data_IF_738003356094
#
_entry.id   IF_738003356094
#
_cell.length_a   1.000
_cell.length_b   1.000
_cell.length_c   1.000
_cell.angle_alpha   90.00
_cell.angle_beta   90.00
_cell.angle_gamma   90.00
#
_symmetry.space_group_name_H-M   'P 1'
#
loop_
_entity.id
_entity.type
_entity.pdbx_description
1 polymer ?
#
# COMPACT_ATOMS: atom_id res chain seq x y z
N UNK A 1 24.15 -46.24 -65.65
CA UNK A 1 23.71 -46.84 -64.23
C UNK A 1 25.36 -46.93 -63.74
N UNK A 2 25.84 -46.06 -62.57
CA UNK A 2 25.34 -45.20 -61.78
C UNK A 2 25.75 -43.83 -61.74
N UNK A 3 25.15 -43.05 -61.25
CA UNK A 3 25.42 -41.70 -61.22
C UNK A 3 25.47 -41.40 -59.73
N UNK A 4 26.51 -41.05 -59.29
CA UNK A 4 26.38 -40.63 -57.74
C UNK A 4 27.02 -39.23 -57.71
N UNK A 5 26.13 -38.08 -57.22
CA UNK A 5 26.24 -36.79 -57.52
C UNK A 5 26.22 -36.20 -55.33
N UNK A 6 27.16 -35.83 -55.08
CA UNK A 6 27.57 -35.44 -53.60
C UNK A 6 26.83 -34.04 -53.62
N UNK A 7 25.99 -34.06 -52.43
CA UNK A 7 25.43 -32.40 -52.51
C UNK A 7 26.54 -31.51 -51.50
N UNK A 8 26.92 -30.30 -51.52
CA UNK A 8 27.07 -29.14 -51.01
C UNK A 8 26.51 -29.49 -49.39
N UNK A 9 27.75 -29.02 -48.30
CA UNK A 9 27.00 -29.21 -46.63
C UNK A 9 27.22 -27.70 -47.05
N UNK A 10 25.98 -26.88 -46.65
CA UNK A 10 25.80 -25.56 -46.32
C UNK A 10 26.19 -25.25 -45.08
N UNK A 11 27.07 -25.44 -43.77
CA UNK A 11 26.70 -24.99 -42.71
C UNK A 11 25.98 -23.86 -42.21
N UNK A 12 25.04 -24.23 -42.05
CA UNK A 12 24.24 -22.58 -40.98
C UNK A 12 24.63 -21.97 -40.03
N UNK A 13 25.34 -20.85 -39.62
CA UNK A 13 26.05 -20.77 -38.40
C UNK A 13 24.61 -19.58 -37.98
N UNK A 14 23.95 -20.20 -36.62
CA UNK A 14 23.09 -19.65 -35.83
C UNK A 14 23.36 -19.17 -34.54
N UNK A 15 23.67 -17.53 -35.47
CA UNK A 15 24.16 -16.59 -34.15
C UNK A 15 22.95 -16.61 -33.38
N UNK A 16 22.48 -17.10 -31.87
CA UNK A 16 21.68 -16.65 -31.22
C UNK A 16 22.30 -15.59 -30.29
N UNK A 17 21.32 -14.21 -31.29
CA UNK A 17 21.77 -13.15 -30.22
C UNK A 17 20.77 -13.02 -28.96
N UNK A 18 20.99 -14.04 -27.85
CA UNK A 18 20.15 -13.51 -26.83
C UNK A 18 20.29 -12.19 -25.87
N UNK A 19 19.14 -11.12 -26.48
CA UNK A 19 18.89 -10.03 -25.78
C UNK A 19 18.29 -9.99 -24.24
N UNK A 20 19.74 -10.22 -23.69
CA UNK A 20 18.95 -9.76 -22.13
C UNK A 20 18.09 -8.88 -21.71
N UNK A 21 17.01 -8.77 -21.65
CA UNK A 21 15.96 -7.85 -21.00
C UNK A 21 16.25 -7.34 -19.82
N UNK A 22 17.21 -6.72 -19.22
CA UNK A 22 17.63 -6.22 -17.85
C UNK A 22 16.29 -5.73 -17.56
N UNK A 23 15.11 -6.26 -16.66
CA UNK A 23 13.65 -6.08 -16.12
C UNK A 23 14.40 -4.67 -14.93
N UNK A 24 14.59 -3.44 -15.24
CA UNK A 24 14.45 -2.77 -14.08
C UNK A 24 13.46 -2.45 -13.39
N UNK A 25 13.71 -2.99 -11.92
CA UNK A 25 12.42 -2.48 -10.76
C UNK A 25 11.91 -1.12 -11.22
N UNK A 26 10.93 -0.53 -11.82
CA UNK A 26 10.77 0.83 -11.94
C UNK A 26 9.88 0.50 -9.87
N UNK A 27 10.55 1.52 -9.23
CA UNK A 27 9.58 1.14 -7.80
C UNK A 27 7.98 1.83 -8.16
N UNK A 28 6.89 2.23 -7.87
CA UNK A 28 5.76 2.78 -7.42
C UNK A 28 6.15 3.94 -6.92
N UNK A 29 5.17 4.75 -7.70
CA UNK A 29 5.46 6.76 -7.70
C UNK A 29 4.49 6.67 -5.92
N UNK A 30 5.47 7.65 -5.43
CA UNK A 30 5.08 7.98 -4.24
C UNK A 30 4.17 8.04 -4.32
N UNK A 31 3.20 8.20 -2.54
CA UNK A 31 2.02 8.61 -2.19
C UNK A 31 1.63 10.20 -1.02
N UNK A 32 1.57 11.23 -1.43
CA UNK A 32 1.49 12.38 -0.63
C UNK A 32 0.12 12.28 0.51
N UNK A 33 0.82 12.28 1.80
CA UNK A 33 -0.55 12.65 2.61
C UNK A 33 -0.46 13.97 3.23
N UNK A 34 -1.38 14.39 4.23
CA UNK A 34 -1.49 15.34 5.10
C UNK A 34 -2.91 15.55 5.88
N UNK A 35 -2.15 16.28 6.74
CA UNK A 35 -3.40 16.74 7.77
C UNK A 35 -3.50 18.24 8.21
N UNK A 36 -4.37 18.34 9.62
CA UNK A 36 -4.00 18.65 10.79
C UNK A 36 -4.48 18.10 12.26
N UNK A 37 -3.35 18.30 13.16
CA UNK A 37 -3.96 18.01 14.48
C UNK A 37 -4.57 19.29 15.10
N UNK A 38 -5.66 19.30 15.66
CA UNK A 38 -6.37 19.78 16.38
C UNK A 38 -7.15 19.29 18.08
N UNK A 39 -7.21 20.62 18.34
CA UNK A 39 -7.91 20.20 20.18
C UNK A 39 -9.41 19.39 19.66
N UNK A 40 -10.06 19.43 18.41
CA UNK A 40 -11.28 18.55 18.43
C UNK A 40 -11.12 17.04 18.03
N UNK A 41 -9.73 16.47 17.61
CA UNK A 41 -9.45 15.47 17.18
C UNK A 41 -9.21 14.15 18.41
N UNK A 42 -9.87 13.11 18.74
CA UNK A 42 -9.32 12.20 19.59
C UNK A 42 -8.27 12.32 20.23
N UNK A 43 -8.22 11.88 20.91
CA UNK A 43 -6.88 11.13 21.89
C UNK A 43 -6.52 9.55 22.16
N UNK A 44 -5.19 9.58 22.34
CA UNK A 44 -5.30 8.15 23.38
C UNK A 44 -3.39 8.64 23.41
N UNK A 45 -3.28 7.49 24.74
CA UNK A 45 -2.15 7.07 24.75
C UNK A 45 -1.05 6.14 24.04
N UNK A 46 -0.43 7.59 23.46
CA UNK A 46 0.39 6.60 22.05
C UNK A 46 1.34 5.73 22.72
N UNK A 47 1.89 4.73 21.79
CA UNK A 47 2.58 3.80 22.49
C UNK A 47 4.22 4.45 22.41
N UNK A 48 5.04 4.36 23.12
CA UNK A 48 6.47 4.56 23.12
C UNK A 48 7.75 3.75 22.28
N UNK A 49 7.11 2.25 22.41
CA UNK A 49 7.86 1.30 21.79
C UNK A 49 6.67 0.52 21.26
N UNK A 50 6.83 -0.58 20.58
CA UNK A 50 6.09 -1.92 19.88
C UNK A 50 5.52 -2.64 21.78
N UNK A 51 5.91 -2.32 22.66
CA UNK A 51 5.24 -3.10 23.68
C UNK A 51 4.97 -2.53 25.02
N UNK A 52 5.27 -0.69 25.12
CA UNK A 52 4.60 0.25 26.05
C UNK A 52 4.52 1.27 25.63
N UNK A 53 3.52 1.17 26.37
CA UNK A 53 2.63 2.77 26.10
C UNK A 53 3.71 4.23 26.77
N UNK A 54 3.36 5.48 26.18
CA UNK A 54 4.54 6.38 26.63
C UNK A 54 3.95 7.09 27.46
N UNK A 55 4.99 7.61 28.48
CA UNK A 55 4.86 8.72 29.89
C UNK A 55 4.51 9.93 29.47
N UNK A 56 4.82 10.41 28.25
CA UNK A 56 4.78 12.05 27.61
C UNK A 56 3.52 11.87 26.65
N UNK A 57 3.51 11.26 25.98
CA UNK A 57 1.84 11.39 24.71
C UNK A 57 0.90 10.48 25.77
N UNK A 58 0.49 10.62 26.56
CA UNK A 58 -0.80 10.15 27.37
C UNK A 58 -1.85 10.60 27.09
N UNK A 59 -2.11 11.57 26.38
CA UNK A 59 -3.53 12.06 25.54
C UNK A 59 -2.94 12.49 23.94
N UNK A 60 -2.41 12.46 23.41
CA UNK A 60 -1.72 12.75 21.63
C UNK A 60 -2.57 12.68 21.40
N UNK A 61 -3.01 13.97 20.28
CA UNK A 61 -3.97 14.11 19.16
C UNK A 61 -3.43 13.41 18.20
N UNK A 62 -4.50 12.58 17.39
CA UNK A 62 -4.35 11.75 16.03
C UNK A 62 -5.29 11.91 15.12
N UNK A 63 -4.38 11.23 14.01
CA UNK A 63 -4.80 11.47 12.55
C UNK A 63 -4.46 9.74 12.25
N UNK A 64 -5.89 9.10 11.35
CA UNK A 64 -5.57 7.81 10.82
C UNK A 64 -5.72 7.83 9.41
N UNK A 65 -4.27 7.30 8.82
CA UNK A 65 -4.69 7.18 7.43
C UNK A 65 -4.50 5.33 7.15
N UNK A 66 -5.66 4.81 6.66
CA UNK A 66 -5.79 3.55 6.44
C UNK A 66 -5.52 3.37 4.75
N UNK A 67 -4.95 2.03 4.45
CA UNK A 67 -4.17 1.99 3.44
C UNK A 67 -3.56 0.26 3.39
N UNK A 68 -3.38 0.37 2.18
CA UNK A 68 -2.99 -1.06 2.06
C UNK A 68 -2.14 -1.04 0.90
N UNK A 69 -1.25 -2.39 0.80
CA UNK A 69 -0.20 -2.66 -0.29
C UNK A 69 -0.97 -3.81 -1.58
N UNK A 70 -0.21 -3.19 -2.66
CA UNK A 70 -0.23 -3.75 -3.88
C UNK A 70 0.63 -5.68 -4.16
N UNK A 71 1.42 -5.52 -3.68
CA UNK A 71 2.45 -6.41 -3.71
C UNK A 71 3.36 -6.35 -2.59
N UNK A 72 3.97 -7.80 -1.98
CA UNK A 72 4.60 -7.74 -0.89
C UNK A 72 6.13 -6.80 -0.55
N UNK A 73 6.60 -6.28 0.13
CA UNK A 73 7.30 -5.24 -0.01
C UNK A 73 8.22 -4.68 0.91
N UNK A 74 9.35 -3.62 1.48
CA UNK A 74 9.82 -2.73 2.18
C UNK A 74 9.26 -1.53 1.63
N UNK A 75 8.18 -1.14 2.52
CA UNK A 75 7.86 0.31 2.65
C UNK A 75 8.45 1.79 3.21
N UNK A 76 7.96 2.79 2.91
CA UNK A 76 8.72 3.35 3.75
C UNK A 76 7.21 4.83 3.89
N UNK A 77 7.38 5.26 5.06
CA UNK A 77 6.46 6.13 6.15
C UNK A 77 6.86 7.24 6.69
N UNK A 78 6.58 8.46 5.98
CA UNK A 78 7.27 9.47 6.47
C UNK A 78 6.78 10.89 7.04
N UNK A 79 6.60 11.36 8.01
CA UNK A 79 6.28 12.84 7.83
C UNK A 79 7.31 13.72 7.18
N UNK A 80 7.59 15.15 6.59
CA UNK A 80 8.13 15.47 6.02
C UNK A 80 8.43 17.18 6.30
N UNK A 81 6.98 17.56 6.93
CA UNK A 81 7.00 18.86 7.36
C UNK A 81 5.79 18.30 8.72
N UNK A 82 6.10 19.45 9.56
CA UNK A 82 5.16 19.77 10.94
C UNK A 82 4.80 21.28 11.47
N UNK A 83 3.95 21.34 11.94
CA UNK A 83 3.70 22.95 12.24
C UNK A 83 3.61 22.67 14.10
N UNK A 84 4.05 21.72 14.27
CA UNK A 84 3.52 21.60 15.78
C UNK A 84 4.39 22.67 16.71
N UNK A 85 3.98 22.66 18.32
CA UNK A 85 5.17 23.21 18.84
C UNK A 85 6.19 22.34 19.01
N UNK A 86 7.49 22.84 18.51
CA UNK A 86 8.70 21.87 18.60
C UNK A 86 8.75 21.40 17.27
N UNK A 87 7.93 21.10 16.37
CA UNK A 87 7.63 20.51 14.81
C UNK A 87 8.13 18.76 15.34
N UNK A 88 7.74 18.30 16.25
CA UNK A 88 7.96 16.74 16.98
C UNK A 88 6.74 15.93 16.36
N UNK A 89 7.28 14.97 15.65
CA UNK A 89 6.10 14.18 15.04
C UNK A 89 6.21 12.80 15.44
N UNK A 90 5.36 12.01 15.79
CA UNK A 90 5.62 10.17 16.11
C UNK A 90 4.17 9.90 15.17
N UNK A 91 5.06 8.71 14.31
CA UNK A 91 4.01 7.71 13.72
C UNK A 91 4.04 6.35 14.62
N UNK A 92 2.84 5.89 14.67
CA UNK A 92 2.50 4.32 14.55
C UNK A 92 2.14 3.45 13.39
N UNK A 93 2.49 2.07 13.24
CA UNK A 93 1.82 1.63 12.39
C UNK A 93 1.21 0.43 12.99
N UNK A 94 0.38 0.30 12.39
CA UNK A 94 -0.75 -1.32 12.92
C UNK A 94 -1.19 -2.12 11.40
N UNK A 95 -1.47 -3.22 11.45
CA UNK A 95 -1.85 -3.92 10.38
C UNK A 95 -3.39 -4.68 11.03
N UNK A 96 -4.17 -5.31 10.82
CA UNK A 96 -5.83 -5.46 10.40
C UNK A 96 -6.51 -4.57 11.23
N UNK A 97 -6.31 -3.65 12.23
CA UNK A 97 -7.23 -2.70 12.68
C UNK A 97 -5.99 -2.10 14.06
N UNK A 98 -6.42 -0.69 13.65
CA UNK A 98 -6.44 -0.30 14.96
C UNK A 98 -7.40 0.14 16.19
N UNK A 99 -7.17 0.37 17.41
CA UNK A 99 -7.67 0.50 18.68
C UNK A 99 -7.02 1.28 19.46
N UNK A 100 -7.82 3.12 19.73
CA UNK A 100 -7.25 3.68 20.60
C UNK A 100 -7.01 3.38 22.09
N UNK A 101 -8.27 2.44 22.36
CA UNK A 101 -8.24 1.94 23.57
C UNK A 101 -7.32 0.93 24.23
N UNK A 102 -6.74 0.30 22.91
CA UNK A 102 -5.59 -0.99 23.25
C UNK A 102 -4.78 -0.37 22.46
N UNK A 103 -3.43 0.61 22.73
CA UNK A 103 -3.13 1.06 21.38
C UNK A 103 -1.57 0.18 21.19
N UNK A 104 -1.17 -0.97 22.23
CA UNK A 104 -0.40 -1.96 21.99
C UNK A 104 -0.59 -2.72 20.92
N UNK A 105 -2.17 -3.39 20.43
CA UNK A 105 -2.90 -4.37 19.82
C UNK A 105 -2.56 -4.10 18.70
N UNK A 106 -1.95 -5.24 17.41
CA UNK A 106 -1.53 -5.12 16.19
C UNK A 106 -0.86 -4.40 15.56
N UNK A 107 0.28 -3.60 17.00
CA UNK A 107 1.18 -2.35 16.41
C UNK A 107 2.64 -3.48 16.03
N UNK A 108 3.08 -2.67 14.90
CA UNK A 108 3.97 -3.01 13.85
C UNK A 108 5.38 -2.74 14.40
N UNK A 109 5.26 -1.08 14.09
CA UNK A 109 6.14 -0.11 14.88
C UNK A 109 5.93 1.15 14.91
N UNK A 110 6.95 1.64 15.10
CA UNK A 110 6.59 3.08 16.15
C UNK A 110 7.85 3.82 15.50
N UNK A 111 7.74 5.41 15.40
CA UNK A 111 9.35 6.18 14.97
C UNK A 111 9.03 7.35 15.37
N UNK A 112 9.82 8.39 16.36
CA UNK A 112 9.57 10.05 16.03
C UNK A 112 11.09 10.33 15.38
N UNK A 113 12.01 9.64 15.37
CA UNK A 113 13.23 10.63 15.22
C UNK A 113 13.87 10.12 13.98
N UNK A 114 13.63 9.34 12.73
CA UNK A 114 14.31 8.60 11.74
C UNK A 114 14.72 9.18 10.42
N UNK A 115 13.77 10.28 10.57
CA UNK A 115 13.56 11.17 9.08
C UNK A 115 14.13 12.16 8.89
N UNK A 116 13.90 13.22 8.00
CA UNK A 116 14.85 14.38 7.17
C UNK A 116 14.24 15.15 8.93
N UNK A 117 15.38 15.99 9.31
CA UNK A 117 15.12 17.04 10.15
C UNK A 117 14.65 16.05 11.23
N UNK A 118 14.98 15.04 11.80
CA UNK A 118 14.45 14.28 13.07
C UNK A 118 12.98 14.30 13.18
N UNK A 119 12.22 14.11 12.12
CA UNK A 119 10.64 13.98 11.56
C UNK A 119 10.85 12.32 11.78
N UNK A 120 9.71 11.78 11.85
CA UNK A 120 9.09 10.56 12.16
C UNK A 120 9.27 9.55 10.73
N UNK A 121 9.71 8.38 11.10
CA UNK A 121 10.01 7.35 9.55
C UNK A 121 10.19 6.05 10.30
N UNK A 122 8.79 5.56 9.48
CA UNK A 122 8.62 3.98 9.46
C UNK A 122 9.48 3.64 8.38
N UNK A 123 10.32 2.54 8.07
CA UNK A 123 10.60 1.24 7.55
C UNK A 123 10.00 0.17 7.75
N UNK A 124 8.82 -0.10 6.94
CA UNK A 124 8.38 -1.58 7.34
C UNK A 124 8.37 -2.71 6.24
N UNK A 125 8.47 -3.88 6.24
CA UNK A 125 8.04 -4.90 5.46
C UNK A 125 6.54 -5.08 5.30
N UNK A 126 5.63 -4.70 4.25
CA UNK A 126 4.13 -5.18 4.43
C UNK A 126 3.89 -6.32 3.40
N UNK A 127 2.91 -6.96 3.58
CA UNK A 127 2.42 -8.39 2.54
C UNK A 127 1.27 -7.40 1.98
N UNK A 128 1.13 -7.80 0.72
CA UNK A 128 -0.46 -7.40 -0.17
C UNK A 128 -1.38 -7.94 1.01
N UNK A 129 -2.53 -6.43 0.20
CA UNK A 129 -3.86 -6.96 0.66
C UNK A 129 -3.84 -7.10 1.91
N UNK A 130 -3.24 -6.33 2.64
CA UNK A 130 -3.32 -6.90 4.30
C UNK A 130 -3.91 -4.76 4.79
N UNK A 131 -4.82 -4.79 5.24
CA UNK A 131 -5.10 -3.18 5.87
C UNK A 131 -4.10 -3.17 6.47
N UNK A 132 -3.26 -1.95 6.87
CA UNK A 132 -2.57 -1.49 7.48
C UNK A 132 -3.09 0.29 8.13
N UNK A 133 -2.81 0.94 9.03
CA UNK A 133 -3.40 1.94 9.79
C UNK A 133 -1.96 2.22 9.92
N UNK A 134 -1.46 3.74 9.19
CA UNK A 134 -0.73 4.74 9.84
C UNK A 134 -1.11 5.51 10.72
N UNK A 135 -1.07 5.70 11.89
CA UNK A 135 -1.41 6.58 12.78
C UNK A 135 -0.08 8.17 12.99
N UNK A 136 -0.89 9.00 12.84
CA UNK A 136 0.36 10.34 12.86
C UNK A 136 0.00 11.17 13.95
N UNK A 137 0.90 11.29 14.83
CA UNK A 137 0.40 12.12 16.34
C UNK A 137 1.67 13.25 16.26
N UNK A 138 1.61 14.63 17.45
CA UNK A 138 2.31 14.83 18.09
C UNK A 138 3.62 14.00 18.74
N UNK A 139 4.80 14.41 18.84
CA UNK A 139 5.00 13.90 20.22
C UNK A 139 4.65 14.01 21.61
N UNK A 140 4.36 15.40 22.10
CA UNK A 140 3.81 15.16 23.16
C UNK A 140 1.92 15.73 23.07
N UNK A 141 1.50 15.58 24.25
CA UNK A 141 -0.50 16.18 24.29
C UNK A 141 -0.59 17.78 23.81
N UNK A 142 -1.55 18.02 23.47
CA UNK A 142 -1.83 19.08 23.12
C UNK A 142 -1.19 19.89 22.01
N UNK A 143 -0.12 19.43 21.03
CA UNK A 143 0.61 19.86 20.56
C UNK A 143 -0.05 19.44 18.70
N UNK A 144 -0.61 21.27 17.97
CA UNK A 144 -1.40 21.05 17.23
C UNK A 144 -0.48 21.61 16.30
N UNK A 145 -1.54 21.36 14.95
CA UNK A 145 -0.79 22.38 13.34
C UNK A 145 -0.97 21.18 12.12
N UNK A 146 -0.56 21.72 11.05
CA UNK A 146 -0.27 21.07 10.34
C UNK A 146 0.84 20.02 9.70
N UNK A 147 0.81 19.03 9.17
CA UNK A 147 1.57 18.46 8.78
C UNK A 147 1.60 17.81 7.46
N UNK A 148 2.15 17.27 6.71
CA UNK A 148 3.03 16.61 5.31
C UNK A 148 3.52 15.52 6.23
N UNK A 149 3.18 14.59 4.67
CA UNK A 149 4.05 13.07 4.52
C UNK A 149 4.12 12.42 3.42
N UNK A 150 4.94 11.17 3.49
CA UNK A 150 4.86 10.44 1.79
C UNK A 150 4.94 8.79 2.37
N UNK A 151 4.30 8.46 2.00
CA UNK A 151 4.56 6.75 1.26
C UNK A 151 5.25 6.48 0.22
N UNK A 152 6.40 5.59 0.55
CA UNK A 152 7.52 5.49 -0.39
C UNK A 152 7.68 3.82 -1.08
N UNK A 153 7.86 3.42 -1.93
CA UNK A 153 7.94 1.51 -2.04
C UNK A 153 9.66 1.66 -2.07
N UNK A 154 10.19 1.82 -1.29
CA UNK A 154 11.52 0.87 -0.85
C UNK A 154 11.95 -0.01 -1.27
N UNK A 155 11.53 -1.59 -1.43
CA UNK A 155 11.48 -2.39 -2.46
C UNK A 155 10.33 -2.99 -2.37
N UNK A 156 10.42 -4.18 -3.76
CA UNK A 156 8.78 -4.83 -4.21
C UNK A 156 8.28 -3.53 -5.70
N UNK A 157 7.42 -4.38 -6.18
CA UNK A 157 6.79 -3.42 -7.17
C UNK A 157 5.31 -3.04 -6.89
N UNK A 158 4.84 -3.40 -5.68
CA UNK A 158 3.76 -3.06 -4.95
C UNK A 158 3.49 -1.44 -4.78
N UNK A 159 2.52 -0.59 -5.51
CA UNK A 159 1.68 0.40 -5.11
C UNK A 159 1.38 0.55 -3.56
N UNK A 160 1.19 1.57 -2.90
CA UNK A 160 0.80 2.11 -1.90
C UNK A 160 -0.39 2.72 -2.53
N UNK A 161 -1.97 2.00 -1.50
CA UNK A 161 -3.56 2.56 -2.10
C UNK A 161 -3.90 2.86 -0.41
N UNK A 162 -4.46 4.56 -0.90
CA UNK A 162 -5.03 4.51 0.22
C UNK A 162 -7.00 4.48 0.55
N UNK A 163 -7.20 4.17 1.63
CA UNK A 163 -8.35 3.73 2.37
C UNK A 163 -8.30 2.54 2.00
N UNK A 164 -9.86 1.53 2.14
CA UNK A 164 -9.71 0.07 2.68
C UNK A 164 -9.07 -0.65 1.29
N UNK A 165 -8.32 -1.46 1.37
CA UNK A 165 -8.45 -2.90 0.26
C UNK A 165 -9.63 -2.64 -0.29
N UNK A 166 -10.31 -2.29 -1.39
CA UNK A 166 -11.82 -2.42 -1.91
C UNK A 166 -11.70 -4.24 -1.74
N UNK A 167 -13.26 -4.24 -0.94
CA UNK A 167 -13.92 -5.26 -0.58
C UNK A 167 -14.18 -5.68 -2.06
N UNK A 168 -13.46 -5.74 -3.25
CA UNK A 168 -13.86 -6.13 -4.35
C UNK A 168 -14.38 -7.76 -4.44
N UNK A 169 -16.01 -7.91 -4.54
CA UNK A 169 -16.62 -8.97 -4.31
C UNK A 169 -16.39 -8.58 -6.01
N UNK A 170 -15.90 -9.20 -7.10
CA UNK A 170 -15.98 -9.11 -8.81
C UNK A 170 -17.71 -9.47 -8.74
N UNK A 171 -18.40 -8.81 -9.18
CA UNK A 171 -19.69 -9.16 -9.37
C UNK A 171 -19.46 -10.18 -10.48
N UNK A 172 -19.68 -11.49 -10.12
CA UNK A 172 -19.39 -12.44 -10.63
C UNK A 172 -20.00 -11.83 -12.41
N UNK A 173 -19.24 -12.23 -13.41
CA UNK A 173 -19.60 -11.78 -15.01
C UNK A 173 -21.04 -12.29 -15.34
N UNK A 174 -21.64 -13.69 -14.38
CA UNK A 174 -22.97 -14.18 -14.36
C UNK A 174 -23.68 -13.14 -14.31
N UNK A 175 -24.08 -12.09 -13.44
CA UNK A 175 -24.76 -10.23 -13.59
C UNK A 175 -25.52 -10.19 -14.70
N UNK A 176 -24.09 -9.91 -15.48
CA UNK A 176 -23.37 -9.17 -16.58
C UNK A 176 -23.89 -9.69 -18.13
N UNK A 177 -24.57 -11.23 -18.06
CA UNK A 177 -25.02 -12.58 -18.65
C UNK A 177 -26.48 -12.33 -18.60
N UNK A 178 -27.09 -11.90 -17.03
CA UNK A 178 -28.46 -12.51 -16.65
C UNK A 178 -29.34 -11.18 -17.79
N UNK A 179 -28.86 -10.30 -18.21
CA UNK A 179 -29.81 -9.43 -19.58
C UNK A 179 -29.75 -10.41 -20.74
N UNK A 180 -28.55 -10.90 -21.11
CA UNK A 180 -28.54 -11.55 -22.28
C UNK A 180 -29.00 -12.78 -22.43
N UNK A 181 -29.26 -13.95 -21.11
CA UNK A 181 -29.97 -14.78 -20.96
C UNK A 181 -31.54 -14.53 -21.28
N UNK A 182 -31.84 -13.36 -20.70
CA UNK A 182 -33.31 -12.96 -20.41
C UNK A 182 -34.00 -12.55 -21.89
N UNK A 183 -33.29 -12.31 -22.93
CA UNK A 183 -33.26 -11.75 -24.18
C UNK A 183 -33.04 -12.77 -24.62
N UNK A 184 -32.37 -13.66 -24.78
CA UNK A 184 -32.28 -15.45 -25.55
C UNK A 184 -33.57 -16.13 -25.58
N UNK A 185 -33.74 -16.25 -23.77
CA UNK A 185 -35.31 -16.71 -23.84
C UNK A 185 -36.64 -16.20 -24.40
N UNK A 186 -36.35 -15.15 -24.14
CA UNK A 186 -37.58 -14.11 -25.24
C UNK A 186 -37.80 -14.08 -26.13
N UNK A 187 -36.59 -14.75 -27.06
CA UNK A 187 -36.85 -14.69 -28.40
C UNK A 187 -37.03 -16.04 -28.67
N UNK A 188 -36.20 -17.07 -27.96
CA UNK A 188 -36.45 -18.38 -28.36
C UNK A 188 -38.46 -19.13 -28.46
N UNK A 189 -38.95 -18.54 -27.17
CA UNK A 189 -40.45 -18.46 -27.12
C UNK A 189 -41.30 -17.70 -28.18
N UNK A 190 -40.76 -16.81 -28.86
CA UNK A 190 -41.15 -16.77 -30.08
C UNK A 190 -41.76 -17.21 -30.81
N UNK A 191 -40.39 -18.46 -31.29
CA UNK A 191 -40.20 -19.17 -32.79
C UNK A 191 -41.05 -20.12 -32.50
N UNK A 192 -41.88 -20.57 -31.31
CA UNK A 192 -42.45 -22.08 -30.90
C UNK A 192 -44.01 -21.55 -31.53
N UNK A 193 -44.51 -20.73 -31.66
CA UNK A 193 -45.96 -20.47 -32.80
C UNK A 193 -46.37 -19.43 -33.51
N UNK A 194 -45.32 -20.26 -34.25
CA UNK A 194 -45.50 -19.76 -35.60
C UNK A 194 -45.19 -21.12 -36.03
#
# INVERSE_FOLDING_TARGET
>A
MFIMRFPFSRTLKLAAASLAFVSQAVLAAPVDFSGELTSSDPVFNRPFTTFALSGVGTAASYDVFNFHVTAAGVYSMQTLSASFAGGDTFLALYANAFDASSPLTNLLNVDDDAGVGALSLINQALQADIRYFLVVTSYSNAQFGNYTGRFDTVSGGGQVVLGDAASDVPEPATLALLPLALLGMGMARRRQRG
#
